data_IF_117084191755
#
_entry.id   IF_117084191755
#
_cell.length_a   1.000
_cell.length_b   1.000
_cell.length_c   1.000
_cell.angle_alpha   90.00
_cell.angle_beta   90.00
_cell.angle_gamma   90.00
#
_symmetry.space_group_name_H-M   'P 1'
#
loop_
_entity.id
_entity.type
_entity.pdbx_description
1 polymer ?
#
# COMPACT_ATOMS: atom_id res chain seq x y z
N UNK A 1 -4.33 15.52 0.62
CA UNK A 1 -5.58 14.97 0.77
C UNK A 1 -6.18 14.57 2.24
N UNK A 2 -7.43 14.54 2.27
CA UNK A 2 -8.30 15.12 3.55
C UNK A 2 -9.32 13.71 4.15
N UNK A 3 -9.24 13.63 4.73
CA UNK A 3 -10.12 12.00 5.46
C UNK A 3 -11.88 12.57 5.52
N UNK A 4 -12.28 12.23 4.27
CA UNK A 4 -13.72 12.31 4.77
C UNK A 4 -14.62 11.19 5.42
N UNK A 5 -15.57 10.87 6.15
CA UNK A 5 -16.70 9.97 6.50
C UNK A 5 -18.07 10.70 5.71
N UNK A 6 -18.50 9.77 5.14
CA UNK A 6 -19.69 9.84 4.34
C UNK A 6 -20.86 8.67 4.98
N UNK A 7 -21.60 9.51 5.87
CA UNK A 7 -22.56 8.72 6.69
C UNK A 7 -23.41 8.66 5.50
N UNK A 8 -24.79 7.19 5.74
CA UNK A 8 -25.93 6.79 5.06
C UNK A 8 -26.64 6.07 6.44
N UNK A 9 -27.79 7.14 6.48
CA UNK A 9 -28.97 6.56 7.10
C UNK A 9 -29.80 6.01 5.80
N UNK A 10 -30.84 4.55 6.54
CA UNK A 10 -31.16 3.44 5.45
C UNK A 10 -32.49 3.89 6.01
N UNK A 11 -33.11 3.41 4.70
CA UNK A 11 -34.39 2.51 5.09
C UNK A 11 -34.50 1.49 6.23
N UNK A 12 -35.94 1.46 6.88
CA UNK A 12 -36.21 0.35 8.16
C UNK A 12 -35.96 -1.12 7.07
N UNK A 13 -36.32 -1.22 5.98
CA UNK A 13 -36.43 -2.41 5.59
C UNK A 13 -35.19 -2.77 3.93
N UNK A 14 -34.25 -2.23 4.61
CA UNK A 14 -32.96 -1.60 3.69
C UNK A 14 -32.05 -3.20 3.60
N UNK A 15 -32.33 -3.94 4.28
CA UNK A 15 -31.54 -5.73 4.20
C UNK A 15 -32.40 -6.16 3.16
N UNK A 16 -33.48 -6.04 3.54
CA UNK A 16 -34.98 -7.11 2.36
C UNK A 16 -34.59 -5.68 1.03
N UNK A 17 -34.65 -5.41 1.15
CA UNK A 17 -34.60 -4.21 -0.39
C UNK A 17 -32.98 -4.28 -1.01
N UNK A 18 -32.37 -4.35 -0.83
CA UNK A 18 -30.55 -3.90 -1.05
C UNK A 18 -30.11 -5.10 -2.04
N UNK A 19 -30.92 -5.82 -2.09
CA UNK A 19 -30.66 -7.23 -2.98
C UNK A 19 -30.30 -7.18 -4.79
N UNK A 20 -31.23 -6.46 -4.99
CA UNK A 20 -31.06 -6.34 -6.30
C UNK A 20 -29.95 -4.89 -6.60
N UNK A 21 -29.55 -4.06 -5.66
CA UNK A 21 -28.91 -3.03 -5.64
C UNK A 21 -27.53 -3.30 -5.50
N UNK A 22 -27.28 -4.10 -4.70
CA UNK A 22 -26.00 -4.85 -3.92
C UNK A 22 -24.58 -4.87 -4.54
N UNK A 23 -24.54 -5.57 -5.96
CA UNK A 23 -23.96 -6.06 -6.79
C UNK A 23 -22.94 -4.89 -7.15
N UNK A 24 -24.18 -3.83 -7.83
CA UNK A 24 -23.47 -2.75 -7.95
C UNK A 24 -22.94 -1.33 -7.49
N UNK A 25 -23.58 -1.87 -6.48
CA UNK A 25 -23.13 -0.54 -4.67
C UNK A 25 -21.84 -1.32 -5.05
N UNK A 26 -21.53 -2.81 -4.64
CA UNK A 26 -19.75 -3.13 -4.34
C UNK A 26 -18.95 -3.39 -4.99
N UNK A 27 -19.63 -3.13 -6.37
CA UNK A 27 -18.29 -2.63 -7.55
C UNK A 27 -18.51 -1.03 -7.64
N UNK A 28 -19.21 -0.17 -7.24
CA UNK A 28 -18.93 1.56 -7.31
C UNK A 28 -18.08 1.45 -5.92
N UNK A 29 -18.28 0.89 -5.03
CA UNK A 29 -17.23 1.15 -3.72
C UNK A 29 -15.65 0.32 -3.83
N UNK A 30 -15.87 -1.00 -4.59
CA UNK A 30 -14.56 -1.48 -4.99
C UNK A 30 -13.90 -0.67 -5.96
N UNK A 31 -14.79 -0.25 -6.85
CA UNK A 31 -13.72 0.93 -7.97
C UNK A 31 -12.83 2.17 -7.63
N UNK A 32 -13.61 2.69 -6.27
CA UNK A 32 -13.01 3.69 -5.52
C UNK A 32 -12.06 3.14 -4.62
N UNK A 33 -12.05 2.16 -4.07
CA UNK A 33 -11.12 1.55 -3.34
C UNK A 33 -9.87 1.19 -4.28
N UNK A 34 -10.30 0.80 -5.20
CA UNK A 34 -8.57 0.52 -6.02
C UNK A 34 -8.11 1.54 -6.67
N UNK A 35 -9.08 2.94 -6.88
CA UNK A 35 -8.37 3.96 -7.28
C UNK A 35 -7.81 4.90 -5.55
N UNK A 36 -7.96 4.13 -4.31
CA UNK A 36 -7.15 4.67 -3.42
C UNK A 36 -8.13 5.70 -2.61
N UNK A 37 -9.42 5.80 -2.63
CA UNK A 37 -10.16 7.06 -2.36
C UNK A 37 -10.87 6.42 -0.96
N UNK A 38 -11.75 4.86 -1.32
CA UNK A 38 -11.84 4.56 -0.10
C UNK A 38 -11.31 3.79 0.61
N UNK A 39 -11.16 4.06 2.21
CA UNK A 39 -10.49 3.55 2.79
C UNK A 39 -10.92 2.50 3.65
N UNK A 40 -12.16 2.52 4.20
CA UNK A 40 -12.94 1.61 4.85
C UNK A 40 -14.48 1.86 4.27
N UNK A 41 -15.24 0.53 4.30
CA UNK A 41 -16.51 1.00 4.17
C UNK A 41 -17.26 -0.31 4.78
N UNK A 42 -18.93 0.11 5.59
CA UNK A 42 -19.16 -0.80 6.51
C UNK A 42 -20.91 -0.39 6.76
N UNK A 43 -21.53 -1.56 7.20
CA UNK A 43 -22.89 -1.09 8.05
C UNK A 43 -22.47 -1.18 9.24
N UNK A 44 -23.82 -0.46 9.95
CA UNK A 44 -23.45 0.58 11.17
C UNK A 44 -24.64 -0.24 12.20
N UNK A 45 -24.60 -1.12 13.00
CA UNK A 45 -25.48 -2.18 13.93
C UNK A 45 -26.47 -0.50 14.54
N UNK A 46 -27.26 -1.11 14.72
CA UNK A 46 -28.23 -0.11 15.59
C UNK A 46 -28.19 1.51 16.29
N UNK A 47 -28.81 2.25 15.06
CA UNK A 47 -29.99 2.36 13.99
C UNK A 47 -28.98 2.04 12.96
N UNK A 48 -29.41 1.17 11.81
CA UNK A 48 -29.12 0.48 10.98
C UNK A 48 -28.98 2.17 9.62
N UNK A 49 -27.47 1.70 9.30
CA UNK A 49 -26.71 2.85 8.80
C UNK A 49 -25.49 2.29 7.89
N UNK A 50 -24.67 3.28 7.49
CA UNK A 50 -23.71 2.69 6.86
C UNK A 50 -22.43 4.28 6.79
N UNK A 51 -21.18 3.90 7.54
CA UNK A 51 -20.25 4.35 7.35
C UNK A 51 -18.40 4.12 6.05
N UNK A 52 -18.72 5.15 5.27
CA UNK A 52 -17.50 4.88 4.20
C UNK A 52 -16.61 6.30 4.78
N UNK A 53 -15.62 5.50 4.73
CA UNK A 53 -14.23 6.49 4.85
C UNK A 53 -13.53 6.64 3.88
N UNK A 54 -13.34 8.40 3.47
CA UNK A 54 -12.48 8.30 2.05
C UNK A 54 -11.18 9.03 2.95
N UNK A 55 -10.30 9.20 1.67
CA UNK A 55 -9.16 9.77 1.35
C UNK A 55 -8.73 10.56 0.33
N UNK A 56 -8.86 11.80 0.29
CA UNK A 56 -9.38 12.32 -0.64
C UNK A 56 -8.96 14.09 -0.85
N UNK A 57 -8.60 14.17 -2.00
CA UNK A 57 -8.21 16.32 -1.72
C UNK A 57 -9.52 16.66 -1.90
N UNK A 58 -10.52 16.51 -2.22
CA UNK A 58 -11.75 17.44 -2.34
C UNK A 58 -12.85 16.39 -1.92
N UNK A 59 -13.85 17.43 -1.47
CA UNK A 59 -15.57 16.56 -0.63
C UNK A 59 -16.09 16.08 -1.94
N UNK A 60 -16.12 17.12 -2.91
CA UNK A 60 -17.03 16.86 -4.08
C UNK A 60 -16.80 15.77 -4.75
N UNK A 61 -15.52 14.93 -4.64
CA UNK A 61 -15.45 13.35 -4.94
C UNK A 61 -16.04 11.96 -4.18
N UNK A 62 -16.62 12.84 -2.94
CA UNK A 62 -17.31 11.82 -1.78
C UNK A 62 -18.92 12.57 -2.52
N UNK A 63 -19.06 13.42 -2.32
CA UNK A 63 -20.54 13.72 -2.26
C UNK A 63 -20.58 12.60 -3.92
N UNK A 64 -19.80 13.34 -5.19
CA UNK A 64 -20.38 12.60 -6.32
C UNK A 64 -20.07 10.70 -6.49
N UNK A 65 -19.74 10.66 -5.61
CA UNK A 65 -19.57 8.98 -5.42
C UNK A 65 -21.32 8.80 -4.73
N UNK A 66 -21.36 9.61 -3.41
CA UNK A 66 -22.98 9.40 -3.06
C UNK A 66 -23.65 9.66 -4.09
N UNK A 67 -24.01 10.70 -4.79
CA UNK A 67 -24.60 10.89 -5.88
C UNK A 67 -24.96 9.63 -7.06
N UNK A 68 -23.54 9.01 -7.18
CA UNK A 68 -24.26 8.00 -7.89
C UNK A 68 -24.31 5.86 -7.51
N UNK A 69 -24.31 6.20 -6.18
CA UNK A 69 -24.42 5.18 -5.48
C UNK A 69 -25.93 4.65 -5.55
N UNK A 70 -26.00 3.14 -6.17
CA UNK A 70 -27.44 2.70 -6.59
C UNK A 70 -28.65 2.65 -5.05
N UNK A 71 -27.95 2.65 -4.09
CA UNK A 71 -28.60 2.73 -2.99
C UNK A 71 -29.42 3.69 -2.73
N UNK A 72 -28.56 4.90 -3.11
CA UNK A 72 -28.75 6.67 -3.11
C UNK A 72 -30.27 6.67 -3.76
N UNK A 73 -29.59 6.23 -5.49
CA UNK A 73 -30.55 6.72 -6.82
C UNK A 73 -32.07 5.58 -6.33
N UNK A 74 -31.81 4.90 -5.88
CA UNK A 74 -33.04 3.48 -5.20
C UNK A 74 -33.68 3.69 -4.19
N UNK A 75 -33.52 5.08 -3.40
CA UNK A 75 -34.05 6.01 -2.31
C UNK A 75 -33.81 4.19 -1.40
N UNK A 76 -33.35 4.16 -1.07
CA UNK A 76 -33.12 2.98 0.03
C UNK A 76 -31.81 3.57 0.81
N UNK A 77 -31.10 5.05 1.03
CA UNK A 77 -30.72 5.85 1.48
C UNK A 77 -31.60 7.01 1.84
N UNK A 78 -32.18 7.17 3.12
CA UNK A 78 -33.31 8.06 3.24
C UNK A 78 -32.27 10.01 3.34
N UNK A 79 -30.97 9.18 3.78
CA UNK A 79 -30.21 10.87 4.21
C UNK A 79 -28.61 10.59 3.64
N UNK A 80 -27.89 11.11 3.34
CA UNK A 80 -26.64 11.06 3.28
C UNK A 80 -25.81 12.46 3.91
N UNK A 81 -24.81 12.25 4.47
CA UNK A 81 -23.87 13.94 5.04
C UNK A 81 -22.71 13.38 4.60
N UNK A 82 -21.89 14.55 3.90
CA UNK A 82 -20.06 13.77 4.61
C UNK A 82 -19.51 14.84 5.45
N UNK A 83 -18.95 14.68 6.22
CA UNK A 83 -18.03 15.50 7.01
C UNK A 83 -16.64 15.12 6.85
N UNK A 84 -15.94 16.56 7.00
CA UNK A 84 -14.51 16.27 6.98
C UNK A 84 -13.96 15.97 8.80
N UNK A 85 -13.00 14.73 8.24
CA UNK A 85 -12.76 14.31 9.34
C UNK A 85 -11.33 14.64 10.14
N UNK A 86 -10.79 14.94 10.88
CA UNK A 86 -9.74 15.15 11.62
C UNK A 86 -9.20 14.15 12.56
N UNK A 87 -8.88 13.23 11.60
CA UNK A 87 -8.15 11.77 12.30
C UNK A 87 -6.82 12.67 13.30
N UNK A 88 -7.00 12.44 14.49
CA UNK A 88 -6.36 12.54 15.54
C UNK A 88 -5.06 11.39 15.94
N UNK A 89 -5.69 9.99 15.72
CA UNK A 89 -5.11 8.83 16.24
C UNK A 89 -5.05 7.82 14.97
N UNK A 90 -4.49 7.37 13.99
CA UNK A 90 -4.83 6.41 12.96
C UNK A 90 -3.32 5.80 12.60
N UNK A 91 -3.50 5.22 11.67
CA UNK A 91 -2.57 4.37 10.97
C UNK A 91 -2.56 5.11 9.05
N UNK A 92 -1.81 6.35 8.76
CA UNK A 92 -1.50 7.11 7.32
C UNK A 92 -2.10 5.67 6.55
N UNK A 93 -3.51 5.88 5.66
CA UNK A 93 -3.59 4.28 4.69
C UNK A 93 -2.11 4.26 4.16
N UNK A 94 -1.71 3.07 4.28
CA UNK A 94 -0.26 2.39 3.29
C UNK A 94 -1.12 2.65 2.06
N UNK A 95 0.13 4.04 1.37
CA UNK A 95 0.03 4.31 0.11
C UNK A 95 0.02 2.91 -0.38
N UNK A 96 -1.11 2.37 -1.08
CA UNK A 96 -1.48 1.18 -1.35
C UNK A 96 0.32 0.93 -2.26
N UNK A 97 0.92 0.26 -1.73
CA UNK A 97 2.18 0.19 -2.54
C UNK A 97 2.06 -0.60 -4.08
N UNK A 98 1.61 0.03 -4.92
CA UNK A 98 1.45 -0.17 -6.80
C UNK A 98 1.21 -2.13 -6.60
N UNK A 99 -0.05 -1.93 -6.78
CA UNK A 99 0.00 -3.97 -7.31
C UNK A 99 0.98 -4.03 -7.93
N UNK A 100 2.56 -4.98 -7.60
CA UNK A 100 3.64 -5.44 -8.23
C UNK A 100 2.81 -6.15 -10.10
N UNK A 101 2.85 -5.22 -10.37
CA UNK A 101 1.90 -5.10 -11.91
C UNK A 101 2.64 -6.19 -12.55
N UNK A 102 2.71 -7.00 -13.81
CA UNK A 102 3.04 -7.51 -15.25
C UNK A 102 3.81 -6.55 -15.29
N UNK A 103 5.83 -7.17 -15.56
CA UNK A 103 6.65 -6.05 -15.98
C UNK A 103 7.04 -5.32 -14.86
N UNK A 104 6.72 -5.66 -13.50
CA UNK A 104 7.48 -4.66 -12.32
C UNK A 104 8.22 -5.77 -12.37
N UNK A 105 10.23 -4.81 -12.01
CA UNK A 105 11.73 -5.43 -12.10
C UNK A 105 11.39 -5.47 -10.55
N UNK A 106 12.11 -6.46 -9.89
CA UNK A 106 12.45 -7.34 -8.89
C UNK A 106 13.89 -6.94 -8.69
N UNK A 107 14.92 -6.15 -7.82
CA UNK A 107 16.11 -6.10 -7.70
C UNK A 107 16.42 -6.86 -6.15
N UNK A 108 17.18 -7.75 -6.33
CA UNK A 108 17.41 -8.88 -5.14
C UNK A 108 18.38 -8.70 -5.02
N UNK A 109 18.91 -8.80 -3.69
CA UNK A 109 20.72 -8.69 -3.23
C UNK A 109 20.24 -9.44 -1.33
N UNK A 110 21.19 -10.08 -1.37
CA UNK A 110 21.85 -10.55 -0.14
C UNK A 110 22.89 -10.51 0.62
N UNK A 111 22.82 -10.60 2.14
CA UNK A 111 24.08 -10.53 2.70
C UNK A 111 23.75 -11.47 3.82
N UNK A 112 24.59 -11.72 5.29
CA UNK A 112 25.04 -12.33 5.99
C UNK A 112 25.30 -11.34 7.33
N UNK A 113 24.93 -11.54 7.98
CA UNK A 113 25.34 -11.28 9.60
C UNK A 113 25.19 -11.96 10.62
N UNK A 114 25.30 -11.55 12.01
CA UNK A 114 25.36 -11.79 13.12
C UNK A 114 23.78 -11.85 13.79
N UNK A 115 23.58 -12.43 14.88
CA UNK A 115 22.17 -11.91 15.50
C UNK A 115 22.38 -10.68 16.31
N UNK A 116 23.64 -10.44 16.68
CA UNK A 116 24.00 -8.98 17.34
C UNK A 116 23.79 -7.64 16.56
N UNK A 117 24.39 -8.09 15.11
CA UNK A 117 24.52 -7.09 14.22
C UNK A 117 23.36 -6.72 13.27
N UNK A 118 22.15 -7.69 13.23
CA UNK A 118 21.17 -7.46 13.04
C UNK A 118 20.42 -6.04 13.12
N UNK A 119 19.85 -6.16 14.43
CA UNK A 119 19.23 -4.62 14.86
C UNK A 119 19.54 -3.59 14.34
N UNK A 120 21.16 -3.64 14.33
CA UNK A 120 21.93 -1.96 14.09
C UNK A 120 21.52 -1.78 12.22
N UNK A 121 21.81 -2.95 11.49
CA UNK A 121 21.31 -2.89 10.20
C UNK A 121 19.87 -2.49 9.61
N UNK A 122 18.89 -3.49 10.55
CA UNK A 122 17.56 -3.22 10.01
C UNK A 122 17.34 -1.33 10.51
N UNK A 123 17.99 -1.08 11.63
CA UNK A 123 17.41 0.52 11.35
C UNK A 123 18.31 1.40 10.93
N UNK A 124 19.79 0.87 10.48
CA UNK A 124 20.00 1.65 9.10
C UNK A 124 19.58 1.83 7.96
N UNK A 125 18.87 0.46 7.55
CA UNK A 125 18.17 -0.07 6.30
C UNK A 125 16.47 1.07 6.10
N UNK A 126 16.54 1.03 7.64
CA UNK A 126 14.51 2.14 7.82
C UNK A 126 15.04 3.07 7.88
N UNK A 127 15.83 3.87 8.52
CA UNK A 127 16.74 5.30 8.40
C UNK A 127 17.22 5.75 7.79
N UNK A 128 17.82 5.08 6.81
CA UNK A 128 19.01 5.94 5.56
C UNK A 128 18.36 5.73 4.09
N UNK A 129 18.30 4.09 4.03
CA UNK A 129 18.49 3.70 3.14
C UNK A 129 16.65 3.68 2.46
N UNK A 130 15.82 3.64 3.37
CA UNK A 130 14.24 3.69 2.62
C UNK A 130 13.90 4.74 2.23
N UNK A 131 14.24 5.83 3.00
CA UNK A 131 14.22 7.39 2.62
C UNK A 131 14.86 7.60 1.63
N UNK A 132 15.53 7.42 1.02
CA UNK A 132 16.31 7.41 0.05
C UNK A 132 15.61 6.99 -1.49
N UNK A 133 15.45 5.48 -1.22
CA UNK A 133 14.88 4.63 -1.97
C UNK A 133 13.15 5.35 -2.77
N UNK A 134 12.63 6.03 -1.63
CA UNK A 134 11.29 6.24 -1.59
C UNK A 134 11.31 7.53 -2.64
N UNK A 135 12.99 8.17 -2.24
CA UNK A 135 12.54 9.91 -3.22
C UNK A 135 12.92 9.34 -4.51
N UNK A 136 13.41 8.25 -4.88
CA UNK A 136 14.20 7.82 -6.38
C UNK A 136 12.66 7.39 -7.47
N UNK A 137 12.09 8.22 -8.51
CA UNK A 137 11.26 8.17 -9.69
C UNK A 137 11.12 6.39 -9.91
N UNK A 138 9.91 6.22 -9.37
CA UNK A 138 9.44 4.55 -10.19
C UNK A 138 10.09 3.50 -9.26
N UNK A 139 10.45 3.80 -7.84
CA UNK A 139 10.43 3.24 -7.04
C UNK A 139 8.88 2.55 -6.11
N UNK A 140 8.86 1.34 -6.09
CA UNK A 140 7.44 0.50 -5.56
C UNK A 140 7.64 0.20 -5.03
N UNK A 141 8.82 -0.15 -3.97
CA UNK A 141 8.63 -1.26 -2.27
C UNK A 141 9.62 -1.39 -2.02
N UNK A 142 10.21 -2.18 -1.01
CA UNK A 142 11.00 -3.22 -0.77
C UNK A 142 10.98 -3.89 0.39
N UNK A 143 11.10 -4.74 0.25
CA UNK A 143 10.69 -6.10 1.45
C UNK A 143 12.08 -7.07 1.89
N UNK A 144 12.54 -6.89 3.52
CA UNK A 144 13.71 -7.30 3.65
C UNK A 144 13.39 -8.58 4.35
N UNK A 145 13.79 -9.78 4.06
CA UNK A 145 13.66 -11.28 4.47
C UNK A 145 14.84 -11.92 5.18
N UNK A 146 14.48 -12.42 6.03
CA UNK A 146 15.62 -12.46 7.08
C UNK A 146 15.55 -14.61 7.17
N UNK A 147 16.77 -15.42 7.02
CA UNK A 147 16.81 -16.83 7.18
C UNK A 147 17.63 -17.30 8.04
N UNK A 148 17.55 -17.49 9.90
CA UNK A 148 17.92 -17.53 10.27
C UNK A 148 18.94 -18.96 10.29
N UNK A 149 19.84 -18.85 10.25
CA UNK A 149 21.30 -20.05 9.81
C UNK A 149 21.82 -20.40 11.32
N UNK A 150 22.68 -21.03 11.83
CA UNK A 150 23.35 -21.61 12.88
C UNK A 150 23.91 -20.53 13.58
N UNK A 151 25.17 -20.06 12.83
CA UNK A 151 25.40 -19.03 13.56
C UNK A 151 25.60 -17.67 12.84
N UNK A 152 24.66 -17.38 11.93
CA UNK A 152 24.28 -16.11 11.14
C UNK A 152 23.34 -16.14 11.04
N UNK A 153 22.78 -14.77 10.33
CA UNK A 153 21.30 -14.58 9.82
C UNK A 153 21.58 -13.82 8.37
N UNK A 154 21.13 -15.14 7.22
CA UNK A 154 21.14 -14.42 6.04
C UNK A 154 19.96 -13.21 5.65
N UNK A 155 20.50 -12.25 4.90
CA UNK A 155 19.53 -11.29 5.32
C UNK A 155 19.26 -11.25 3.30
N UNK A 156 17.59 -11.43 2.96
CA UNK A 156 17.50 -10.37 1.31
C UNK A 156 16.51 -9.46 1.54
N UNK A 157 17.24 -8.51 0.71
CA UNK A 157 16.75 -7.37 0.54
C UNK A 157 15.78 -7.43 -1.07
N UNK A 158 14.74 -7.31 -1.28
CA UNK A 158 14.28 -7.30 -2.75
C UNK A 158 13.39 -5.94 -2.92
N UNK A 159 13.62 -4.77 -4.05
CA UNK A 159 13.38 -3.93 -4.06
C UNK A 159 12.47 -3.78 -5.40
N UNK A 160 11.18 -3.17 -5.66
CA UNK A 160 10.24 -3.36 -6.42
C UNK A 160 11.05 -2.27 -7.25
N UNK A 161 10.62 -1.95 -8.14
CA UNK A 161 10.84 -1.17 -9.89
C UNK A 161 10.01 -1.30 -10.69
N UNK A 162 9.40 0.33 -11.02
CA UNK A 162 8.85 0.39 -12.48
C UNK A 162 9.46 -0.21 -14.09
N UNK A 163 10.89 0.26 -13.79
CA UNK A 163 11.44 -0.47 -14.87
C UNK A 163 12.75 -0.24 -14.55
N UNK A 164 13.96 -0.82 -15.38
CA UNK A 164 14.87 -0.66 -15.73
C UNK A 164 15.70 0.60 -15.54
N UNK A 165 15.38 1.28 -16.00
CA UNK A 165 15.37 2.84 -15.92
C UNK A 165 15.58 3.50 -14.71
N UNK A 166 14.62 3.17 -14.17
CA UNK A 166 14.12 3.94 -12.51
C UNK A 166 15.11 2.99 -11.60
N UNK A 167 15.46 1.86 -12.14
CA UNK A 167 16.87 1.22 -11.39
C UNK A 167 17.93 2.28 -11.24
N UNK A 168 18.56 2.48 -12.70
CA UNK A 168 19.62 3.24 -12.93
C UNK A 168 19.29 4.73 -12.28
N UNK A 169 18.54 5.32 -12.28
CA UNK A 169 18.90 6.66 -10.82
C UNK A 169 19.17 6.18 -9.92
N UNK A 170 19.26 4.74 -9.10
CA UNK A 170 19.78 4.51 -8.18
C UNK A 170 21.10 3.71 -7.89
N UNK A 171 20.93 2.94 -8.60
CA UNK A 171 22.47 2.01 -8.79
C UNK A 171 23.51 2.75 -9.88
N UNK A 172 23.18 3.85 -10.63
CA UNK A 172 24.36 4.27 -11.70
C UNK A 172 24.21 3.21 -12.73
N UNK A 173 25.41 3.19 -13.78
CA UNK A 173 25.19 2.60 -15.05
C UNK A 173 25.70 1.23 -14.90
N UNK A 174 26.03 0.57 -13.71
CA UNK A 174 26.28 -0.76 -13.57
C UNK A 174 25.18 -1.13 -12.45
N UNK A 175 23.67 -1.59 -13.33
CA UNK A 175 22.28 -1.83 -12.57
C UNK A 175 23.07 -3.21 -11.78
N UNK A 176 23.57 -4.24 -12.27
CA UNK A 176 23.80 -4.89 -11.11
C UNK A 176 24.94 -4.45 -10.05
N UNK A 177 25.38 -3.78 -9.90
CA UNK A 177 26.17 -3.34 -8.60
C UNK A 177 25.59 -2.97 -7.67
N UNK A 178 25.98 -3.68 -6.92
CA UNK A 178 25.36 -3.70 -5.23
C UNK A 178 25.66 -2.45 -4.79
N UNK A 179 24.56 -1.61 -4.20
CA UNK A 179 24.54 -0.31 -3.72
C UNK A 179 24.87 -0.02 -1.56
N UNK A 180 25.88 -0.44 -1.30
CA UNK A 180 26.44 -0.39 0.03
C UNK A 180 26.56 0.29 0.14
N UNK A 181 26.52 1.01 1.58
CA UNK A 181 27.06 2.35 2.26
C UNK A 181 28.04 1.23 3.26
N UNK A 182 29.57 2.06 3.23
CA UNK A 182 30.43 1.77 4.07
C UNK A 182 29.91 1.31 5.30
N UNK A 183 29.80 1.81 6.27
CA UNK A 183 28.66 1.50 7.32
C UNK A 183 28.07 0.39 7.61
N UNK A 184 27.17 0.31 6.49
CA UNK A 184 26.29 -1.07 6.49
C UNK A 184 27.35 -2.10 5.98
N UNK A 185 28.12 -2.15 5.42
CA UNK A 185 29.27 -3.48 5.07
C UNK A 185 29.73 -3.61 5.91
N UNK A 186 30.47 -2.70 6.91
CA UNK A 186 31.06 -3.33 8.31
C UNK A 186 30.09 -3.79 9.32
N UNK A 187 28.55 -4.13 8.66
CA UNK A 187 27.08 -5.04 9.81
C UNK A 187 27.48 -6.08 9.35
N UNK A 188 28.09 -6.71 7.95
CA UNK A 188 28.06 -7.69 7.01
C UNK A 188 29.59 -8.75 7.58
N UNK A 189 28.94 -9.88 7.69
CA UNK A 189 29.55 -10.84 7.63
C UNK A 189 30.55 -11.27 6.40
N UNK A 190 29.53 -11.20 5.42
CA UNK A 190 29.56 -11.30 3.97
C UNK A 190 28.46 -10.56 3.11
N UNK A 191 28.90 -10.41 2.24
CA UNK A 191 27.34 -9.57 0.95
C UNK A 191 27.84 -9.84 -0.60
N UNK A 192 26.83 -9.90 -1.38
CA UNK A 192 26.80 -10.00 -2.47
C UNK A 192 27.28 -8.65 -3.42
N UNK A 193 28.26 -8.81 -4.05
CA UNK A 193 28.75 -7.40 -4.53
C UNK A 193 27.79 -7.15 -5.95
N UNK A 194 26.96 -8.37 -6.58
CA UNK A 194 26.52 -7.93 -7.36
C UNK A 194 24.59 -8.21 -7.00
N UNK A 195 23.95 -7.81 -8.04
CA UNK A 195 22.62 -8.12 -7.30
C UNK A 195 21.50 -9.09 -8.77
N UNK A 196 20.79 -9.66 -8.55
CA UNK A 196 19.74 -9.79 -9.58
C UNK A 196 18.40 -9.23 -10.05
N UNK A 197 18.36 -9.10 -11.03
CA UNK A 197 16.94 -8.33 -11.65
C UNK A 197 16.03 -9.51 -12.39
N UNK A 198 14.85 -9.44 -11.75
CA UNK A 198 13.96 -10.79 -12.48
C UNK A 198 12.39 -9.85 -12.67
N UNK A 199 11.59 -10.22 -13.93
CA UNK A 199 10.58 -9.46 -13.90
C UNK A 199 9.86 -10.21 -13.63
N UNK A 200 8.64 -9.68 -12.63
CA UNK A 200 7.33 -10.25 -12.25
C UNK A 200 6.31 -10.70 -13.49
N UNK A 201 6.22 -11.90 -13.87
CA UNK A 201 5.51 -12.06 -14.74
C UNK A 201 4.25 -12.59 -13.80
N UNK A 202 4.14 -12.64 -13.29
CA UNK A 202 2.58 -13.27 -12.06
C UNK A 202 2.21 -13.05 -10.77
N UNK A 203 1.53 -11.64 -10.31
CA UNK A 203 1.50 -12.17 -8.80
C UNK A 203 -0.23 -11.56 -8.28
N UNK A 204 0.18 -13.09 -7.64
CA UNK A 204 -1.58 -13.06 -6.91
C UNK A 204 -1.38 -12.57 -5.97
N UNK A 205 -2.52 -11.86 -5.26
CA UNK A 205 -2.68 -11.49 -3.75
C UNK A 205 -4.59 -11.93 -3.57
N UNK A 206 -4.62 -11.79 -2.19
CA UNK A 206 -5.56 -12.15 -1.79
C UNK A 206 -6.00 -11.02 -1.15
#
# INVERSE_FOLDING_TARGET
>A
MNYYALFYEVVDDFVARRAPFRQEHLRLANEARERGEIIFAGALAEPAAALIVFHVDDKTKVESFARKDPYVLNGLVKKWEVRLWNVVVGNEPRSSSPALATGTILRRWSARTTEAQLPKYLDHFSKNVLPELRGVAGYLGATVSLRRLENEVQIVVETNWRSLESIRSFAGPDLEAAVVAPEAAALFTSFDRRVQHSEIALADRL
#
